data_IF_192784550038
#
_entry.id   IF_192784550038
#
_cell.length_a   1.000
_cell.length_b   1.000
_cell.length_c   1.000
_cell.angle_alpha   90.00
_cell.angle_beta   90.00
_cell.angle_gamma   90.00
#
_symmetry.space_group_name_H-M   'P 1'
#
loop_
_entity.id
_entity.type
_entity.pdbx_description
1 polymer ?
#
# COMPACT_ATOMS: atom_id res chain seq x y z
N UNK A 1 29.96 -27.94 -75.78
CA UNK A 1 30.11 -28.66 -74.55
C UNK A 1 30.53 -27.57 -73.70
N UNK A 2 29.28 -27.19 -72.81
CA UNK A 2 29.38 -26.39 -71.63
C UNK A 2 28.00 -26.50 -70.93
N UNK A 3 28.54 -27.23 -69.93
CA UNK A 3 27.28 -27.51 -68.70
C UNK A 3 28.35 -28.65 -67.18
N UNK A 4 28.48 -27.30 -66.54
CA UNK A 4 28.90 -27.76 -65.50
C UNK A 4 29.54 -26.09 -64.16
N UNK A 5 30.08 -25.91 -65.42
CA UNK A 5 29.94 -24.48 -63.92
C UNK A 5 29.13 -24.00 -63.03
N UNK A 6 27.84 -24.19 -63.15
CA UNK A 6 27.14 -23.68 -61.97
C UNK A 6 26.73 -24.37 -60.75
N UNK A 7 27.10 -25.64 -60.97
CA UNK A 7 26.48 -26.59 -60.00
C UNK A 7 28.09 -26.32 -58.92
N UNK A 8 29.28 -25.99 -59.55
CA UNK A 8 30.34 -25.84 -58.66
C UNK A 8 29.84 -24.24 -57.81
N UNK A 9 29.49 -23.19 -58.36
CA UNK A 9 29.32 -22.29 -57.83
C UNK A 9 28.44 -21.90 -57.10
N UNK A 10 27.28 -22.74 -56.92
CA UNK A 10 25.99 -23.23 -55.84
C UNK A 10 26.99 -23.80 -54.45
N UNK A 11 27.86 -24.75 -55.14
CA UNK A 11 28.13 -25.50 -53.52
C UNK A 11 29.13 -24.61 -52.83
N UNK A 12 30.01 -23.42 -53.93
CA UNK A 12 31.26 -23.24 -53.61
C UNK A 12 30.18 -21.89 -52.30
N UNK A 13 29.18 -20.96 -52.82
CA UNK A 13 28.17 -20.43 -51.94
C UNK A 13 27.74 -21.00 -51.32
N UNK A 14 27.21 -22.29 -50.55
CA UNK A 14 26.58 -22.82 -49.95
C UNK A 14 27.71 -23.04 -48.77
N UNK A 15 28.94 -23.52 -49.18
CA UNK A 15 29.93 -23.85 -48.05
C UNK A 15 30.55 -21.97 -47.68
N UNK A 16 30.51 -21.07 -48.35
CA UNK A 16 30.85 -19.85 -47.88
C UNK A 16 29.83 -19.75 -47.00
N UNK A 17 28.79 -19.91 -47.02
CA UNK A 17 27.29 -19.57 -45.98
C UNK A 17 27.08 -20.12 -44.80
N UNK A 18 27.82 -21.89 -44.98
CA UNK A 18 28.03 -22.45 -43.76
C UNK A 18 29.20 -21.73 -42.63
N UNK A 19 30.37 -21.55 -43.32
CA UNK A 19 30.98 -21.54 -42.98
C UNK A 19 31.03 -19.89 -42.11
N UNK A 20 30.59 -18.86 -42.99
CA UNK A 20 29.82 -17.60 -42.30
C UNK A 20 29.06 -17.64 -41.31
N UNK A 21 28.24 -18.46 -41.62
CA UNK A 21 27.14 -18.94 -39.98
C UNK A 21 28.05 -19.29 -38.56
N UNK A 22 28.76 -20.31 -39.52
CA UNK A 22 29.83 -21.39 -38.00
C UNK A 22 30.35 -20.16 -37.45
N UNK A 23 31.18 -19.13 -38.30
CA UNK A 23 32.16 -18.25 -37.84
C UNK A 23 31.21 -16.98 -36.98
N UNK A 24 30.07 -16.65 -37.24
CA UNK A 24 28.59 -15.95 -36.77
C UNK A 24 28.59 -16.47 -35.27
N UNK A 25 28.59 -18.15 -34.88
CA UNK A 25 28.26 -18.58 -33.86
C UNK A 25 29.39 -18.88 -33.10
N UNK A 26 30.55 -18.88 -33.62
CA UNK A 26 31.57 -19.30 -32.60
C UNK A 26 32.50 -17.56 -32.00
N UNK A 27 31.99 -16.54 -32.94
CA UNK A 27 32.67 -15.28 -32.70
C UNK A 27 31.96 -14.01 -31.87
N UNK A 28 30.37 -14.62 -31.83
CA UNK A 28 29.66 -13.77 -30.80
C UNK A 28 29.82 -14.61 -29.38
N UNK A 29 30.06 -13.83 -28.31
CA UNK A 29 30.11 -13.94 -27.36
C UNK A 29 28.30 -14.47 -27.13
N UNK A 30 28.27 -15.54 -26.41
CA UNK A 30 26.78 -15.99 -25.51
C UNK A 30 25.88 -14.65 -25.35
N UNK A 31 24.80 -14.58 -25.53
CA UNK A 31 23.95 -13.77 -25.47
C UNK A 31 23.50 -14.26 -23.90
N UNK A 32 23.31 -13.31 -22.90
CA UNK A 32 23.10 -13.70 -21.37
C UNK A 32 21.88 -14.15 -21.82
N UNK A 33 21.97 -15.59 -21.38
CA UNK A 33 20.84 -16.55 -20.81
C UNK A 33 20.43 -16.22 -19.72
N UNK A 34 19.38 -15.92 -19.61
CA UNK A 34 18.31 -15.92 -18.55
C UNK A 34 18.92 -17.21 -17.68
N UNK A 35 19.35 -17.00 -16.17
CA UNK A 35 19.99 -18.11 -15.45
C UNK A 35 19.03 -19.08 -15.64
N UNK A 36 19.38 -20.28 -15.64
CA UNK A 36 18.19 -21.45 -14.96
C UNK A 36 17.49 -21.46 -14.35
N UNK A 37 16.17 -21.30 -14.03
CA UNK A 37 15.75 -21.57 -12.40
C UNK A 37 16.10 -22.45 -11.59
N UNK A 38 17.36 -22.17 -11.00
CA UNK A 38 17.92 -22.91 -9.81
C UNK A 38 16.88 -22.69 -9.02
N UNK A 39 16.57 -23.83 -8.65
CA UNK A 39 15.75 -24.32 -7.61
C UNK A 39 16.64 -23.96 -6.34
N UNK A 40 17.10 -22.80 -6.18
CA UNK A 40 17.74 -23.12 -4.91
C UNK A 40 16.71 -22.61 -4.17
N UNK A 41 15.97 -23.26 -3.19
CA UNK A 41 15.56 -23.08 -2.20
C UNK A 41 16.17 -22.41 -0.78
N UNK A 42 15.46 -21.14 -0.76
CA UNK A 42 15.18 -20.63 0.07
C UNK A 42 15.65 -21.05 1.26
N UNK A 43 17.11 -21.36 1.42
CA UNK A 43 17.60 -21.88 2.94
C UNK A 43 17.00 -20.34 3.43
N UNK A 44 16.14 -20.70 4.63
CA UNK A 44 16.34 -19.39 5.69
C UNK A 44 17.39 -19.05 6.26
N UNK A 45 17.70 -17.75 6.45
CA UNK A 45 19.27 -17.24 7.10
C UNK A 45 19.36 -17.81 7.90
N UNK A 46 20.91 -18.44 8.65
CA UNK A 46 20.89 -19.24 9.50
C UNK A 46 21.14 -17.89 10.88
N UNK A 47 21.04 -16.81 10.43
CA UNK A 47 20.75 -15.85 11.69
C UNK A 47 19.44 -15.72 11.69
N UNK A 48 18.73 -16.32 11.07
CA UNK A 48 17.13 -16.12 11.64
C UNK A 48 16.43 -17.20 12.42
N UNK A 49 17.61 -18.29 13.17
CA UNK A 49 17.42 -19.18 13.41
C UNK A 49 17.93 -19.39 15.43
N UNK A 50 17.17 -19.60 16.10
CA UNK A 50 17.52 -19.14 17.81
C UNK A 50 16.82 -17.94 18.39
N UNK A 51 16.09 -17.07 17.85
CA UNK A 51 15.50 -17.01 19.36
C UNK A 51 13.61 -17.51 19.55
N UNK A 52 13.20 -18.31 20.44
CA UNK A 52 12.15 -18.89 20.66
C UNK A 52 10.96 -17.89 20.89
N UNK A 53 10.62 -16.98 19.47
CA UNK A 53 10.06 -16.16 19.05
C UNK A 53 8.32 -16.04 19.71
N UNK A 54 7.78 -15.80 20.45
CA UNK A 54 6.47 -15.50 20.73
C UNK A 54 5.67 -16.03 19.02
N UNK A 55 5.79 -15.21 18.64
CA UNK A 55 5.26 -15.36 16.93
C UNK A 55 5.19 -16.83 16.77
N UNK A 56 6.21 -17.81 16.54
CA UNK A 56 6.13 -18.81 15.70
C UNK A 56 4.83 -19.61 16.71
N UNK A 57 4.63 -19.66 18.00
CA UNK A 57 3.79 -19.66 19.19
C UNK A 57 2.21 -19.19 18.19
N UNK A 58 2.30 -18.25 17.88
CA UNK A 58 1.07 -17.43 17.39
C UNK A 58 0.44 -18.05 15.53
N UNK A 59 1.47 -18.31 15.49
CA UNK A 59 1.58 -18.37 13.34
C UNK A 59 1.07 -19.63 13.37
N UNK A 60 1.56 -21.06 14.03
CA UNK A 60 0.96 -22.52 14.02
C UNK A 60 -0.53 -22.22 14.41
N UNK A 61 -1.19 -21.36 14.95
CA UNK A 61 -2.39 -21.48 15.32
C UNK A 61 -3.37 -20.51 14.47
N UNK A 62 -3.35 -20.71 13.03
CA UNK A 62 -3.82 -19.64 11.65
C UNK A 62 -3.73 -20.78 10.64
N UNK A 63 -3.93 -21.94 10.63
CA UNK A 63 -4.65 -22.78 9.15
C UNK A 63 -6.16 -22.54 9.45
N UNK A 64 -6.57 -21.58 9.36
CA UNK A 64 -7.56 -21.43 8.31
C UNK A 64 -8.10 -20.50 7.34
N UNK A 65 -7.37 -21.52 5.54
CA UNK A 65 -7.77 -20.40 4.73
C UNK A 65 -9.48 -20.82 4.40
N UNK A 66 -10.20 -19.93 4.68
CA UNK A 66 -11.50 -19.93 3.84
C UNK A 66 -11.41 -19.66 2.64
N UNK A 67 -12.28 -20.43 1.76
CA UNK A 67 -12.23 -20.16 0.18
C UNK A 67 -12.97 -18.71 0.29
N UNK A 68 -12.94 -17.71 -0.96
CA UNK A 68 -13.08 -16.79 -1.18
C UNK A 68 -14.56 -16.55 -1.22
N UNK A 69 -15.42 -16.46 0.05
CA UNK A 69 -16.58 -16.20 -0.20
C UNK A 69 -16.92 -15.21 -1.03
N UNK A 70 -18.15 -15.43 -1.91
CA UNK A 70 -18.77 -13.73 -2.60
C UNK A 70 -19.35 -12.90 -1.55
N UNK A 71 -18.65 -11.84 -1.74
CA UNK A 71 -19.29 -10.57 -0.67
C UNK A 71 -20.80 -10.48 -0.73
N UNK A 72 -21.31 -10.75 -0.09
CA UNK A 72 -23.25 -10.87 0.86
C UNK A 72 -23.36 -9.55 0.51
N UNK A 73 -23.64 -8.55 -0.85
CA UNK A 73 -24.45 -7.36 -0.94
C UNK A 73 -25.29 -7.21 0.61
N UNK A 74 -24.78 -5.97 1.03
CA UNK A 74 -25.14 -5.44 2.14
C UNK A 74 -26.69 -4.76 1.60
N UNK A 75 -28.04 -5.14 2.62
CA UNK A 75 -29.41 -4.54 2.81
C UNK A 75 -29.28 -2.97 2.68
N UNK A 76 -30.30 -2.73 2.89
CA UNK A 76 -30.64 -1.19 3.42
C UNK A 76 -30.27 -0.77 4.52
N UNK A 77 -30.83 -1.32 5.60
CA UNK A 77 -31.00 -1.68 6.96
C UNK A 77 -29.42 -1.73 7.30
N UNK A 78 -28.80 -2.96 6.74
CA UNK A 78 -27.26 -2.90 7.02
C UNK A 78 -26.52 -1.89 6.99
N UNK A 79 -26.88 -1.16 5.83
CA UNK A 79 -26.01 0.38 5.29
C UNK A 79 -26.83 1.33 6.49
N UNK A 80 -27.61 1.27 6.70
CA UNK A 80 -28.08 2.62 8.04
C UNK A 80 -27.29 2.88 8.82
N UNK A 81 -27.51 1.14 9.58
CA UNK A 81 -26.67 1.31 10.56
C UNK A 81 -25.29 1.64 10.73
N UNK A 82 -24.50 1.23 9.58
CA UNK A 82 -23.31 1.27 9.42
C UNK A 82 -23.01 2.94 9.16
N UNK A 83 -23.51 3.40 8.30
CA UNK A 83 -23.76 4.85 8.92
C UNK A 83 -23.96 5.75 9.95
N UNK A 84 -25.11 5.29 11.16
CA UNK A 84 -25.44 5.68 12.41
C UNK A 84 -24.21 5.20 12.90
N UNK A 85 -23.44 4.02 12.62
CA UNK A 85 -22.33 4.20 13.29
C UNK A 85 -21.33 4.72 13.27
N UNK A 86 -20.62 5.05 11.87
CA UNK A 86 -19.66 6.65 11.56
C UNK A 86 -20.39 7.36 12.09
N UNK A 87 -21.52 7.86 11.91
CA UNK A 87 -21.43 8.99 12.58
C UNK A 87 -21.63 9.02 14.19
N UNK A 88 -21.72 8.60 15.00
CA UNK A 88 -21.81 8.61 16.42
C UNK A 88 -20.35 8.54 16.66
N UNK A 89 -19.21 7.75 15.94
CA UNK A 89 -18.26 7.49 16.36
C UNK A 89 -17.38 8.99 15.87
N UNK A 90 -18.02 9.57 15.16
CA UNK A 90 -17.50 10.49 14.17
C UNK A 90 -17.99 11.74 14.90
N UNK A 91 -18.57 12.02 16.01
CA UNK A 91 -19.07 12.79 16.80
C UNK A 91 -18.71 12.92 17.85
N UNK A 92 -18.03 11.44 18.49
CA UNK A 92 -17.62 11.33 19.79
C UNK A 92 -15.93 11.74 19.91
N UNK A 93 -15.26 11.14 18.41
CA UNK A 93 -13.71 11.50 18.36
C UNK A 93 -13.03 11.28 19.82
N UNK A 94 -13.43 9.76 19.81
CA UNK A 94 -12.63 9.14 21.14
C UNK A 94 -11.63 8.74 21.40
N UNK A 95 -10.64 9.19 21.95
CA UNK A 95 -9.60 8.94 21.84
C UNK A 95 -9.28 7.61 23.24
N UNK A 96 -8.19 6.77 23.31
CA UNK A 96 -8.32 5.87 24.04
C UNK A 96 -6.43 5.86 24.60
N UNK A 97 -6.70 5.01 25.75
CA UNK A 97 -5.47 4.98 25.98
C UNK A 97 -4.79 6.78 26.71
N UNK A 98 -5.68 7.39 26.85
CA UNK A 98 -5.00 8.81 27.10
C UNK A 98 -4.42 8.83 28.82
N UNK A 99 -5.25 8.08 29.62
CA UNK A 99 -4.78 7.75 30.66
C UNK A 99 -4.31 6.99 31.11
N UNK A 100 -3.20 5.92 30.29
CA UNK A 100 -2.19 5.31 30.37
C UNK A 100 -1.10 6.09 30.14
N UNK A 101 -1.13 7.22 28.84
CA UNK A 101 -0.12 7.56 28.14
C UNK A 101 0.13 9.24 27.91
N UNK A 102 -1.14 9.81 28.75
CA UNK A 102 -1.22 10.95 28.97
C UNK A 102 -1.81 11.51 27.85
N UNK A 103 -1.76 13.23 27.85
CA UNK A 103 -2.44 13.97 27.16
C UNK A 103 -1.90 14.34 25.80
N UNK A 104 -2.09 14.19 24.44
CA UNK A 104 -1.51 14.61 23.07
C UNK A 104 -0.88 15.89 23.36
N UNK A 105 0.39 15.86 22.94
CA UNK A 105 1.35 17.59 23.21
C UNK A 105 0.92 17.62 21.90
N UNK A 106 1.55 19.06 21.93
CA UNK A 106 1.52 19.82 20.26
C UNK A 106 2.60 19.23 19.45
N UNK A 107 4.01 18.92 19.81
CA UNK A 107 5.02 17.81 19.07
C UNK A 107 5.18 16.76 19.42
N UNK A 108 3.50 15.67 19.82
CA UNK A 108 3.24 14.37 19.76
C UNK A 108 3.22 14.02 18.38
N UNK A 109 4.29 13.00 18.03
CA UNK A 109 4.48 12.76 16.67
C UNK A 109 2.97 11.42 16.42
N UNK A 110 2.67 12.30 15.13
CA UNK A 110 1.25 11.79 14.73
C UNK A 110 1.15 10.46 13.55
N UNK A 111 0.73 9.20 13.83
CA UNK A 111 1.07 8.06 12.41
C UNK A 111 -0.91 7.84 12.22
N UNK A 112 -0.61 7.98 10.98
CA UNK A 112 -2.21 8.23 10.46
C UNK A 112 -2.03 7.12 9.20
N UNK A 113 -2.58 5.83 9.78
CA UNK A 113 -2.69 4.66 8.94
C UNK A 113 -4.22 4.59 8.30
N UNK A 114 -3.97 4.48 6.99
CA UNK A 114 -5.38 4.26 6.07
C UNK A 114 -5.06 2.63 5.78
N UNK A 115 -6.50 2.24 6.28
CA UNK A 115 -7.00 0.95 6.34
C UNK A 115 -8.22 0.66 5.50
N UNK A 116 -8.15 -0.25 5.01
CA UNK A 116 -9.03 -0.57 4.31
C UNK A 116 -10.55 -1.93 4.48
N UNK A 117 -9.66 -3.13 4.43
CA UNK A 117 -10.36 -4.40 4.87
C UNK A 117 -9.54 -5.49 5.10
N UNK A 118 -8.54 -5.22 5.06
CA UNK A 118 -7.17 -6.25 5.23
C UNK A 118 -6.54 -6.63 6.53
N UNK A 119 -7.24 -7.77 6.99
CA UNK A 119 -7.19 -7.17 8.68
C UNK A 119 -6.17 -7.75 8.97
N UNK A 120 -5.81 -9.20 8.01
CA UNK A 120 -3.99 -9.56 8.27
C UNK A 120 -2.91 -8.68 8.06
N UNK A 121 -3.05 -7.89 7.16
CA UNK A 121 -2.19 -6.87 7.15
C UNK A 121 -2.03 -6.23 8.00
N UNK A 122 -3.18 -5.65 8.50
CA UNK A 122 -3.46 -4.28 9.51
C UNK A 122 -2.59 -5.42 10.76
N UNK A 123 -2.86 -6.26 11.11
CA UNK A 123 -2.27 -7.21 12.38
C UNK A 123 -0.96 -7.23 12.36
N UNK A 124 -0.11 -7.18 11.14
CA UNK A 124 1.40 -7.13 10.78
C UNK A 124 1.75 -6.10 11.08
N UNK A 125 1.11 -5.12 10.72
CA UNK A 125 1.39 -3.67 11.03
C UNK A 125 1.37 -3.24 12.60
N UNK A 126 0.38 -3.97 12.85
CA UNK A 126 0.36 -3.37 14.81
C UNK A 126 1.49 -4.13 15.49
N UNK A 127 1.48 -5.34 14.93
CA UNK A 127 2.76 -5.88 15.95
C UNK A 127 4.08 -5.44 15.75
N UNK A 128 4.30 -5.24 14.28
CA UNK A 128 5.36 -4.56 13.78
C UNK A 128 5.67 -3.26 14.83
N UNK A 129 4.91 -2.50 15.00
CA UNK A 129 4.39 -1.00 16.04
C UNK A 129 4.90 -1.58 17.26
N UNK A 130 3.98 -2.54 17.89
CA UNK A 130 3.93 -2.79 19.62
C UNK A 130 5.76 -2.82 19.77
N UNK A 131 6.63 -3.12 18.68
CA UNK A 131 7.82 -3.47 18.57
C UNK A 131 8.51 -2.38 18.83
N UNK A 132 8.29 -1.08 17.99
CA UNK A 132 8.97 -0.04 17.86
C UNK A 132 9.39 0.65 19.28
N UNK A 133 10.67 0.86 19.11
CA UNK A 133 10.97 2.20 20.28
C UNK A 133 10.43 3.18 20.12
N UNK A 134 9.78 3.95 21.45
CA UNK A 134 9.31 5.16 21.83
C UNK A 134 7.76 5.20 21.18
N UNK A 135 7.10 4.08 20.81
CA UNK A 135 5.57 4.39 20.26
C UNK A 135 4.47 4.75 21.41
N UNK A 136 5.26 3.88 22.94
CA UNK A 136 4.11 5.10 23.73
C UNK A 136 4.36 6.25 23.54
N UNK A 137 4.75 7.03 22.92
CA UNK A 137 4.93 8.47 22.59
C UNK A 137 4.11 9.16 22.02
N UNK A 138 3.41 8.37 20.74
CA UNK A 138 2.78 8.39 19.48
C UNK A 138 1.27 8.60 19.42
N UNK A 139 0.44 9.16 19.13
CA UNK A 139 -0.84 8.96 18.83
C UNK A 139 -1.19 8.30 17.27
N UNK A 140 -1.76 7.03 17.31
CA UNK A 140 -1.98 6.33 16.58
C UNK A 140 -3.35 6.53 15.77
N UNK A 141 -3.43 6.93 14.69
CA UNK A 141 -5.12 7.40 13.75
C UNK A 141 -4.93 6.26 12.94
N UNK A 142 -6.44 5.34 13.32
CA UNK A 142 -6.57 4.67 12.07
C UNK A 142 -8.04 5.22 11.56
N UNK A 143 -7.62 5.20 10.28
CA UNK A 143 -8.30 6.09 9.14
C UNK A 143 -9.18 4.88 8.40
N UNK A 144 -10.91 4.80 8.71
CA UNK A 144 -11.19 3.61 8.11
C UNK A 144 -11.86 3.86 6.64
N UNK A 145 -12.02 3.50 5.65
CA UNK A 145 -13.08 3.80 4.23
C UNK A 145 -13.96 2.39 4.58
N UNK A 146 -13.82 1.44 5.01
CA UNK A 146 -14.58 0.36 5.34
C UNK A 146 -14.76 0.07 6.67
N UNK A 147 -16.60 -0.06 7.44
CA UNK A 147 -16.63 -0.21 8.32
C UNK A 147 -17.10 -1.89 8.55
N UNK A 148 -15.71 -2.41 9.49
CA UNK A 148 -16.02 -3.97 9.96
C UNK A 148 -15.41 -3.99 11.18
N UNK A 149 -16.50 -4.45 11.70
CA UNK A 149 -16.70 -4.93 13.13
C UNK A 149 -14.87 -5.70 14.22
N UNK A 150 -14.58 -6.60 13.34
CA UNK A 150 -13.00 -7.41 13.35
C UNK A 150 -12.27 -6.41 13.36
N UNK A 151 -12.05 -5.70 12.49
CA UNK A 151 -11.17 -4.31 12.61
C UNK A 151 -10.99 -3.10 13.44
N UNK A 152 -12.78 -3.16 13.80
CA UNK A 152 -12.70 -1.89 14.73
C UNK A 152 -12.31 -2.76 15.79
N UNK A 153 -12.74 -3.75 16.14
CA UNK A 153 -11.94 -4.65 17.63
C UNK A 153 -10.78 -4.93 17.93
N UNK A 154 -10.02 -5.30 16.49
CA UNK A 154 -8.32 -4.98 16.66
C UNK A 154 -7.80 -3.91 17.10
N UNK A 155 -8.38 -2.69 16.54
CA UNK A 155 -7.93 -1.52 16.86
C UNK A 155 -8.11 -1.04 18.13
N UNK A 156 -9.09 -1.09 19.15
CA UNK A 156 -9.69 -1.15 20.71
C UNK A 156 -9.07 -1.73 21.54
N UNK A 157 -7.91 -3.13 20.75
CA UNK A 157 -7.20 -4.19 21.78
C UNK A 157 -5.21 -3.52 22.04
N UNK A 158 -5.41 -2.45 21.03
CA UNK A 158 -3.73 -1.89 21.19
C UNK A 158 -3.67 -1.11 22.42
N UNK A 159 -2.59 -1.58 23.15
CA UNK A 159 -2.48 -0.85 24.86
C UNK A 159 -1.16 -0.35 25.23
N UNK A 160 -0.71 -0.61 24.09
CA UNK A 160 1.06 -0.16 23.73
C UNK A 160 1.16 1.63 23.35
N UNK A 161 0.08 2.74 23.43
CA UNK A 161 0.05 3.76 22.64
C UNK A 161 -1.41 4.50 22.93
N UNK A 162 -1.28 5.70 22.59
CA UNK A 162 -2.84 6.70 22.41
C UNK A 162 -3.67 6.08 20.80
N UNK A 163 -4.49 5.46 20.82
CA UNK A 163 -5.18 5.35 19.44
C UNK A 163 -6.26 6.40 19.61
N UNK A 164 -6.79 6.42 18.26
CA UNK A 164 -7.71 7.43 17.70
C UNK A 164 -8.69 7.06 16.44
N UNK A 165 -9.57 6.34 16.17
CA UNK A 165 -10.24 5.75 15.16
C UNK A 165 -11.42 6.61 14.22
N UNK A 166 -10.70 6.93 12.90
CA UNK A 166 -11.97 8.02 12.41
C UNK A 166 -12.34 7.01 10.96
N UNK A 167 -13.59 7.78 10.26
CA UNK A 167 -14.42 6.84 9.25
C UNK A 167 -14.95 8.09 8.33
N UNK A 168 -14.18 7.45 6.94
CA UNK A 168 -14.73 8.58 6.29
C UNK A 168 -16.17 7.97 5.25
N UNK A 169 -16.78 8.94 5.48
CA UNK A 169 -18.14 9.15 5.72
C UNK A 169 -18.78 8.61 4.21
N UNK A 170 -17.66 8.84 3.00
CA UNK A 170 -18.72 8.34 1.72
C UNK A 170 -18.08 7.25 0.69
N UNK A 171 -18.09 6.12 1.81
CA UNK A 171 -17.21 4.75 1.02
C UNK A 171 -18.47 4.16 -0.02
N UNK A 172 -17.73 3.53 -0.30
CA UNK A 172 -18.99 2.51 -1.73
C UNK A 172 -19.47 1.93 -0.70
N UNK A 173 -19.18 1.17 0.30
CA UNK A 173 -20.01 0.49 1.63
C UNK A 173 -21.05 1.36 1.95
N UNK A 174 -21.42 2.63 2.34
CA UNK A 174 -21.90 3.34 2.77
C UNK A 174 -23.47 4.10 1.62
N UNK A 175 -22.11 3.73 0.21
CA UNK A 175 -23.28 4.67 -1.00
C UNK A 175 -23.09 3.72 -1.87
N UNK A 176 -23.30 2.35 -2.18
CA UNK A 176 -23.18 1.09 -2.90
C UNK A 176 -23.61 1.61 -4.32
N UNK A 177 -25.19 2.37 -4.76
CA UNK A 177 -25.74 2.87 -5.39
C UNK A 177 -26.28 3.83 -6.72
N UNK A 178 -25.10 5.22 -5.67
CA UNK A 178 -25.32 6.43 -5.69
C UNK A 178 -23.73 7.04 -5.57
N UNK A 179 -23.52 8.03 -6.24
CA UNK A 179 -22.13 8.77 -5.85
C UNK A 179 -22.02 9.39 -4.47
N UNK A 180 -20.67 8.94 -4.07
CA UNK A 180 -19.42 8.42 -4.56
C UNK A 180 -19.94 6.35 -4.49
N UNK A 181 -20.60 5.93 -5.11
CA UNK A 181 -20.07 4.63 -5.24
C UNK A 181 -20.98 4.66 -6.86
N UNK A 182 -20.99 3.53 -7.51
CA UNK A 182 -21.81 3.07 -8.73
C UNK A 182 -23.19 3.36 -8.84
N UNK A 183 -23.98 4.34 -9.80
CA UNK A 183 -25.25 4.85 -9.64
C UNK A 183 -25.56 4.38 -11.07
N UNK A 184 -26.97 3.78 -11.00
CA UNK A 184 -27.08 3.03 -12.01
C UNK A 184 -27.33 3.95 -13.11
N UNK A 185 -27.11 5.74 -13.24
CA UNK A 185 -26.99 6.34 -14.45
C UNK A 185 -25.64 6.30 -14.74
N UNK A 186 -24.81 6.01 -14.20
CA UNK A 186 -23.19 5.89 -14.18
C UNK A 186 -22.85 5.67 -16.12
N UNK A 187 -21.99 6.63 -16.80
CA UNK A 187 -21.41 5.72 -17.73
C UNK A 187 -20.33 4.47 -17.57
N UNK A 188 -20.70 3.29 -18.27
CA UNK A 188 -19.27 2.26 -18.43
C UNK A 188 -18.63 3.03 -18.52
N UNK A 189 -17.70 2.23 -18.10
CA UNK A 189 -15.83 2.70 -18.63
C UNK A 189 -15.60 2.64 -19.67
N UNK A 190 -15.93 1.60 -20.64
CA UNK A 190 -15.23 1.46 -21.94
C UNK A 190 -16.16 1.81 -23.01
N UNK A 191 -17.46 3.11 -22.57
CA UNK A 191 -18.34 3.41 -23.23
C UNK A 191 -18.05 4.51 -24.18
N UNK A 192 -17.95 4.92 -25.89
CA UNK A 192 -17.62 6.42 -26.67
C UNK A 192 -18.28 7.00 -26.36
N UNK A 193 -18.19 8.47 -26.70
CA UNK A 193 -18.71 9.69 -26.09
C UNK A 193 -20.47 9.71 -26.88
N UNK A 194 -20.75 9.38 -28.34
CA UNK A 194 -21.49 8.91 -28.94
C UNK A 194 -22.36 8.24 -28.20
N UNK A 195 -21.81 7.09 -27.85
CA UNK A 195 -22.59 5.75 -27.27
C UNK A 195 -23.31 6.80 -25.94
N UNK A 196 -22.63 7.23 -25.01
CA UNK A 196 -22.91 7.90 -23.60
C UNK A 196 -23.72 8.99 -24.17
N UNK A 197 -23.99 9.67 -25.06
CA UNK A 197 -24.89 10.40 -25.34
C UNK A 197 -25.76 9.83 -25.73
N UNK A 198 -25.80 8.85 -26.49
CA UNK A 198 -27.37 7.79 -26.75
C UNK A 198 -27.57 7.36 -25.28
N UNK A 199 -27.03 6.81 -24.64
CA UNK A 199 -27.66 6.42 -23.36
C UNK A 199 -28.27 7.22 -22.54
N UNK A 200 -27.90 8.58 -22.73
CA UNK A 200 -28.35 9.04 -21.29
C UNK A 200 -27.29 9.50 -20.15
N UNK A 201 -26.46 8.66 -20.20
CA UNK A 201 -25.62 8.29 -19.21
C UNK A 201 -24.93 9.87 -18.11
N UNK A 202 -24.90 9.72 -16.87
CA UNK A 202 -23.96 10.79 -16.47
C UNK A 202 -22.35 10.30 -16.33
N UNK A 203 -21.33 11.09 -16.72
CA UNK A 203 -20.10 11.04 -16.30
C UNK A 203 -18.90 11.82 -17.34
N UNK A 204 -18.37 12.60 -17.10
CA UNK A 204 -17.56 13.17 -18.03
C UNK A 204 -15.78 11.91 -18.04
N UNK A 205 -15.66 11.25 -19.14
CA UNK A 205 -14.49 10.50 -18.95
C UNK A 205 -13.30 11.20 -18.99
N UNK A 206 -12.26 10.57 -18.61
CA UNK A 206 -10.77 10.61 -18.55
C UNK A 206 -10.02 11.34 -19.65
N UNK A 207 -9.14 12.05 -19.44
CA UNK A 207 -8.08 12.10 -21.10
C UNK A 207 -7.75 11.40 -21.79
N UNK A 208 -8.33 9.67 -21.01
CA UNK A 208 -7.83 8.43 -22.25
C UNK A 208 -9.39 8.01 -22.62
N UNK A 209 -10.54 8.89 -22.45
CA UNK A 209 -11.67 8.60 -22.65
C UNK A 209 -12.63 7.56 -21.89
N UNK A 210 -12.27 7.22 -20.78
CA UNK A 210 -13.04 6.12 -20.17
C UNK A 210 -13.49 7.19 -19.26
N UNK A 211 -14.83 6.08 -18.90
CA UNK A 211 -15.96 6.82 -17.88
C UNK A 211 -15.02 6.45 -16.44
N UNK A 212 -15.49 6.99 -15.06
CA UNK A 212 -14.98 6.55 -14.11
C UNK A 212 -15.77 5.33 -13.28
N UNK A 213 -14.48 4.26 -13.09
CA UNK A 213 -15.24 3.21 -11.90
C UNK A 213 -14.93 3.33 -10.54
N UNK A 214 -15.59 3.48 -9.84
CA UNK A 214 -15.73 3.79 -7.95
C UNK A 214 -14.90 3.55 -7.41
N UNK A 215 -14.59 2.22 -7.67
CA UNK A 215 -14.00 1.39 -6.50
C UNK A 215 -12.18 1.70 -7.08
N UNK A 216 -11.94 2.35 -8.49
CA UNK A 216 -10.28 3.40 -7.99
C UNK A 216 -10.51 4.91 -7.76
N UNK A 217 -11.54 4.73 -7.78
CA UNK A 217 -11.58 6.65 -7.07
C UNK A 217 -11.78 6.44 -5.11
N UNK A 218 -12.45 5.66 -4.66
CA UNK A 218 -12.41 5.90 -3.16
C UNK A 218 -10.91 5.83 -2.81
N UNK A 219 -10.41 5.05 -2.85
CA UNK A 219 -8.80 5.48 -1.96
C UNK A 219 -8.39 6.76 -1.91
N UNK A 220 -8.24 7.34 -3.37
CA UNK A 220 -7.77 9.05 -3.64
C UNK A 220 -8.92 10.10 -2.57
N UNK A 221 -10.00 9.84 -2.54
CA UNK A 221 -10.89 10.17 -2.14
C UNK A 221 -10.70 10.36 -0.10
N UNK A 222 -10.56 9.01 0.46
CA UNK A 222 -10.44 9.06 1.19
C UNK A 222 -9.00 9.08 1.76
N UNK A 223 -7.90 9.32 0.87
CA UNK A 223 -6.59 9.79 1.35
C UNK A 223 -6.90 11.14 1.45
N UNK A 224 -7.29 12.30 0.27
CA UNK A 224 -7.47 13.30 0.91
C UNK A 224 -8.44 13.68 1.82
N UNK A 225 -9.77 13.05 2.38
CA UNK A 225 -10.62 13.90 2.83
C UNK A 225 -9.81 12.99 4.91
N UNK A 226 -8.90 11.96 4.40
CA UNK A 226 -8.01 11.86 6.50
C UNK A 226 -7.07 12.73 6.09
N UNK A 227 -6.06 13.17 5.31
CA UNK A 227 -5.54 14.45 5.23
C UNK A 227 -6.11 15.40 6.08
N UNK A 228 -7.18 15.93 5.41
CA UNK A 228 -7.73 17.17 5.97
C UNK A 228 -8.07 17.09 7.38
N UNK A 229 -9.00 16.44 7.48
CA UNK A 229 -9.68 15.89 8.74
C UNK A 229 -8.65 15.67 9.77
N UNK A 230 -7.49 15.20 9.68
CA UNK A 230 -6.24 14.93 10.58
C UNK A 230 -5.85 16.93 10.93
N UNK A 231 -5.28 17.37 9.65
CA UNK A 231 -4.92 18.74 9.92
C UNK A 231 -5.76 19.95 10.29
N UNK A 232 -7.14 20.13 10.34
CA UNK A 232 -7.99 20.64 10.26
C UNK A 232 -8.90 20.76 11.46
N UNK A 233 -9.57 19.28 11.41
CA UNK A 233 -10.85 19.22 12.19
C UNK A 233 -10.75 18.55 13.53
N UNK A 234 -9.64 17.59 13.47
CA UNK A 234 -10.03 16.35 15.09
C UNK A 234 -9.21 17.72 16.35
N UNK A 235 -10.20 17.45 17.02
CA UNK A 235 -10.16 18.42 18.86
C UNK A 235 -8.36 18.10 18.78
N UNK A 236 -8.49 16.57 19.13
CA UNK A 236 -7.18 16.44 19.51
C UNK A 236 -5.97 16.92 18.97
N UNK A 237 -5.83 17.25 17.42
CA UNK A 237 -4.42 17.97 16.86
C UNK A 237 -4.54 19.24 16.46
N UNK A 238 -5.54 20.19 17.87
CA UNK A 238 -5.55 21.80 17.70
C UNK A 238 -4.27 22.47 17.82
N UNK A 239 -3.95 23.12 16.69
CA UNK A 239 -2.83 23.88 17.24
C UNK A 239 -1.45 22.70 17.22
N UNK A 240 -1.37 21.76 16.02
CA UNK A 240 -0.60 20.61 16.50
C UNK A 240 0.68 21.42 15.44
N UNK A 241 1.55 21.07 15.84
CA UNK A 241 2.93 21.40 15.43
C UNK A 241 3.96 20.58 14.75
N UNK A 242 3.91 19.18 15.71
CA UNK A 242 4.57 17.86 15.65
C UNK A 242 4.64 17.42 14.17
N UNK A 243 5.28 16.08 13.71
CA UNK A 243 5.50 15.48 12.83
C UNK A 243 3.84 14.39 12.39
N UNK A 244 3.43 14.64 10.90
CA UNK A 244 2.43 13.77 10.94
C UNK A 244 2.86 12.99 9.64
N UNK A 245 3.10 11.10 10.27
CA UNK A 245 3.47 10.08 9.20
C UNK A 245 2.05 9.26 8.38
N UNK A 246 2.27 9.21 7.47
CA UNK A 246 0.91 8.55 6.67
C UNK A 246 1.40 7.10 6.35
N UNK A 247 1.14 6.16 7.10
CA UNK A 247 0.87 4.62 6.46
C UNK A 247 -0.28 4.40 5.85
N UNK A 248 -0.20 2.98 5.29
CA UNK A 248 -1.22 1.98 4.39
C UNK A 248 -0.85 0.91 5.87
N UNK A 249 -2.36 0.31 5.52
CA UNK A 249 -2.35 -1.18 6.57
C UNK A 249 -1.59 -2.31 5.97
N UNK A 250 -1.19 -2.41 4.91
CA UNK A 250 -0.16 -3.46 4.33
C UNK A 250 1.21 -3.00 4.26
N UNK A 251 1.62 -2.13 5.62
CA UNK A 251 2.69 -1.15 5.60
C UNK A 251 3.13 -2.14 6.31
N UNK A 252 4.98 -2.31 6.90
CA UNK A 252 5.61 -2.81 8.09
C UNK A 252 6.79 -2.11 8.46
N UNK A 253 6.65 -1.55 10.17
CA UNK A 253 7.20 -0.47 10.39
C UNK A 253 8.76 -1.46 10.79
N UNK A 254 10.34 -0.81 10.73
CA UNK A 254 11.68 -1.19 11.66
C UNK A 254 11.54 -0.86 13.04
N UNK A 255 11.63 -1.15 13.63
CA UNK A 255 12.21 -1.25 15.23
C UNK A 255 12.66 0.09 15.50
N UNK A 256 13.13 0.63 14.90
CA UNK A 256 14.04 1.96 15.02
C UNK A 256 13.48 3.15 14.15
N UNK A 257 12.29 2.33 13.73
CA UNK A 257 11.97 3.66 12.81
C UNK A 257 11.35 5.25 13.20
N UNK A 258 10.98 5.43 14.59
CA UNK A 258 10.44 6.25 15.32
C UNK A 258 11.76 7.19 15.60
N UNK A 259 12.94 6.34 15.91
CA UNK A 259 14.14 7.18 16.37
C UNK A 259 14.83 7.76 15.12
N UNK A 260 15.00 7.38 13.95
CA UNK A 260 15.26 7.09 12.65
C UNK A 260 14.62 8.96 12.52
N UNK A 261 13.69 8.57 12.42
CA UNK A 261 12.54 9.97 11.76
C UNK A 261 12.54 11.06 12.58
N UNK A 262 13.02 10.77 14.10
CA UNK A 262 13.17 11.83 14.95
C UNK A 262 14.85 12.52 14.55
N UNK A 263 15.40 11.72 14.22
CA UNK A 263 16.99 12.43 14.02
C UNK A 263 16.92 12.98 12.69
N UNK A 264 15.81 12.53 11.77
CA UNK A 264 16.18 13.16 10.44
C UNK A 264 15.42 14.69 9.95
N UNK A 265 14.60 14.79 11.42
CA UNK A 265 13.55 16.02 11.84
C UNK A 265 14.58 16.99 12.25
N UNK A 266 15.57 16.57 13.16
CA UNK A 266 16.41 17.18 13.78
C UNK A 266 17.38 17.80 12.98
N UNK A 267 18.18 17.35 11.50
CA UNK A 267 18.64 17.03 10.76
C UNK A 267 18.32 18.06 9.57
N UNK A 268 17.14 18.21 9.42
CA UNK A 268 17.07 18.45 8.13
C UNK A 268 16.95 20.18 7.78
N UNK A 269 16.36 20.80 8.82
CA UNK A 269 16.99 22.26 8.89
C UNK A 269 18.28 22.61 8.03
N UNK A 270 19.43 21.57 8.60
CA UNK A 270 20.95 21.88 8.15
C UNK A 270 21.11 21.59 6.85
N UNK A 271 20.18 20.06 6.94
CA UNK A 271 20.60 19.01 5.79
C UNK A 271 20.47 19.36 4.68
N UNK A 272 18.96 19.86 4.95
CA UNK A 272 18.40 20.22 3.58
C UNK A 272 17.62 21.20 3.77
N UNK A 273 17.44 22.58 3.92
CA UNK A 273 16.53 23.77 4.09
C UNK A 273 15.38 23.61 3.15
N UNK A 274 15.41 23.41 2.22
CA UNK A 274 14.28 23.50 1.12
C UNK A 274 13.70 21.97 1.10
N UNK A 275 14.03 20.99 2.00
CA UNK A 275 13.23 19.73 1.85
C UNK A 275 12.11 20.05 2.92
N UNK A 276 10.35 19.36 2.21
CA UNK A 276 9.42 20.02 2.94
C UNK A 276 8.75 18.47 3.93
N UNK A 277 9.11 17.29 3.08
CA UNK A 277 8.46 16.05 3.61
C UNK A 277 9.83 15.45 3.76
N UNK A 278 9.79 13.80 4.37
CA UNK A 278 10.52 12.77 5.15
C UNK A 278 10.03 11.75 4.52
N UNK A 279 11.07 10.78 3.74
CA UNK A 279 10.52 9.38 3.63
C UNK A 279 11.47 8.51 4.42
N UNK A 280 10.66 7.60 5.02
CA UNK A 280 11.04 6.66 5.22
C UNK A 280 11.91 5.41 4.90
N UNK A 281 11.18 5.23 3.53
CA UNK A 281 12.34 3.80 2.90
C UNK A 281 11.65 4.19 1.60
N UNK A 282 12.38 3.42 0.79
CA UNK A 282 12.07 2.83 -1.02
C UNK A 282 11.91 1.93 -0.94
N UNK A 283 11.31 0.91 -2.00
CA UNK A 283 11.43 0.20 -2.40
C UNK A 283 12.96 -0.70 -3.59
N UNK A 284 13.58 -0.89 -2.78
CA UNK A 284 14.98 -1.34 -3.18
C UNK A 284 14.29 -3.20 -3.38
N UNK A 285 14.86 -3.69 -4.85
CA UNK A 285 14.73 -4.82 -5.19
C UNK A 285 15.64 -5.86 -4.67
N UNK A 286 16.73 -5.21 -4.35
CA UNK A 286 18.34 -5.69 -3.53
C UNK A 286 18.49 -4.36 -2.31
N UNK A 287 18.94 -5.43 -1.32
CA UNK A 287 19.64 -4.55 -0.12
C UNK A 287 20.75 -4.64 -0.40
N UNK A 288 21.54 -3.35 0.06
CA UNK A 288 23.07 -3.42 -0.07
C UNK A 288 23.28 -2.31 0.99
N UNK A 289 23.19 -2.29 2.07
CA UNK A 289 22.85 -1.16 3.43
C UNK A 289 23.93 -0.36 3.46
N UNK A 290 25.03 -1.10 2.61
CA UNK A 290 26.54 0.25 2.74
C UNK A 290 26.74 0.60 1.15
N UNK A 291 25.68 0.20 0.77
CA UNK A 291 25.63 1.24 -0.87
C UNK A 291 24.51 1.81 -0.92
N UNK A 292 23.19 1.45 -0.41
CA UNK A 292 22.05 2.38 -0.44
C UNK A 292 22.01 3.49 0.76
N UNK A 293 22.22 2.88 1.86
CA UNK A 293 22.04 4.24 3.02
C UNK A 293 23.28 5.47 2.26
N UNK A 294 23.62 5.55 1.26
CA UNK A 294 24.01 6.78 0.27
C UNK A 294 22.93 7.50 -0.19
N UNK A 295 21.61 6.85 -0.79
CA UNK A 295 21.11 7.07 -1.87
C UNK A 295 19.66 7.34 -1.44
N UNK A 296 19.44 7.85 0.42
CA UNK A 296 18.51 8.13 0.48
C UNK A 296 18.71 9.77 1.18
N UNK A 297 19.10 10.66 -0.04
CA UNK A 297 18.79 12.12 0.28
C UNK A 297 17.94 12.58 -0.89
#
# INVERSE_FOLDING_TARGET
>A
MRGNSWSRAIRILGVIIILSVAWLQLALPPLPHDPPLSSESLEPDPALSEHQNPVAKFLQSIQFHKPYEKKKELTADEILEIQEQILLRSQNETLLNEELFGPVQHDTIVIVVQVHNRLEYLRHLIVSMAQARYIDTVLLIFSHDYYDEHINKLVTTIDFCKVMQIFYPHSLQTHPHSFPGEGIEDCPRDTSLTQAKSLNCIGNPDLYGHYREARYAQTKHHWWWKANKVFDDLWVLRNHTGLTLFLEEDHYVAEDFLHMLMLYNEALPQACPKCSVITLGNYLKNYNFANDAKRVS
#
